data_IF_467988208399
#
_entry.id   IF_467988208399
#
_cell.length_a   1.000
_cell.length_b   1.000
_cell.length_c   1.000
_cell.angle_alpha   90.00
_cell.angle_beta   90.00
_cell.angle_gamma   90.00
#
_symmetry.space_group_name_H-M   'P 1'
#
loop_
_entity.id
_entity.type
_entity.pdbx_description
1 polymer ?
#
# COMPACT_ATOMS: atom_id res chain seq x y z
N UNK A 1 76.84 8.31 79.71
CA UNK A 1 75.64 7.99 79.57
C UNK A 1 74.43 7.75 78.41
N UNK A 2 74.73 6.28 77.93
CA UNK A 2 74.17 6.19 76.74
C UNK A 2 72.63 5.79 76.66
N UNK A 3 71.80 6.07 75.28
CA UNK A 3 70.55 5.14 75.28
C UNK A 3 70.30 4.93 74.93
N UNK A 4 69.33 3.40 75.40
CA UNK A 4 69.32 2.08 74.51
C UNK A 4 68.39 2.20 73.09
N UNK A 5 68.96 1.88 72.43
CA UNK A 5 67.94 1.38 71.02
C UNK A 5 67.25 0.30 71.25
N UNK A 6 65.77 0.32 70.73
CA UNK A 6 64.91 -0.59 70.89
C UNK A 6 64.79 -1.08 69.19
N UNK A 7 65.05 -2.82 69.25
CA UNK A 7 64.81 -3.03 68.03
C UNK A 7 63.56 -3.48 67.11
N UNK A 8 63.23 -3.06 66.34
CA UNK A 8 61.58 -3.29 66.27
C UNK A 8 61.52 -4.85 64.73
N UNK A 9 61.27 -5.41 65.78
CA UNK A 9 60.61 -6.83 64.87
C UNK A 9 59.37 -6.10 64.19
N UNK A 10 60.12 -6.35 62.47
CA UNK A 10 58.72 -6.04 61.67
C UNK A 10 58.66 -7.44 61.17
N UNK A 11 56.92 -7.84 62.35
CA UNK A 11 56.41 -8.99 61.50
C UNK A 11 55.14 -8.63 60.37
N UNK A 12 56.12 -9.12 59.11
CA UNK A 12 55.29 -9.19 57.79
C UNK A 12 53.87 -9.88 57.87
N UNK A 13 53.23 -9.36 58.12
CA UNK A 13 51.73 -9.91 57.98
C UNK A 13 50.99 -9.94 56.26
N UNK A 14 51.30 -10.60 55.81
CA UNK A 14 51.38 -11.28 54.45
C UNK A 14 49.84 -11.05 54.81
N UNK A 15 48.95 -9.96 54.29
CA UNK A 15 47.67 -10.18 53.93
C UNK A 15 47.13 -10.35 52.67
N UNK A 16 46.93 -11.90 52.53
CA UNK A 16 46.31 -12.11 51.28
C UNK A 16 45.19 -11.58 51.02
N UNK A 17 45.14 -10.68 50.15
CA UNK A 17 43.44 -10.21 49.26
C UNK A 17 43.29 -11.45 48.63
N UNK A 18 42.57 -12.86 49.11
CA UNK A 18 41.59 -13.03 48.76
C UNK A 18 40.55 -12.47 48.07
N UNK A 19 40.93 -11.68 46.71
CA UNK A 19 39.54 -11.53 45.86
C UNK A 19 38.45 -12.73 45.64
N UNK A 20 37.77 -12.54 47.19
CA UNK A 20 36.33 -13.46 46.50
C UNK A 20 36.04 -12.92 45.04
N UNK A 21 36.21 -13.75 44.63
CA UNK A 21 35.44 -13.29 43.10
C UNK A 21 34.05 -14.21 43.12
N UNK A 22 33.38 -12.91 43.57
CA UNK A 22 31.97 -13.29 43.76
C UNK A 22 31.37 -13.79 42.39
N UNK A 23 30.98 -15.15 42.88
CA UNK A 23 30.61 -15.93 41.49
C UNK A 23 29.41 -15.07 40.87
N UNK A 24 29.10 -14.06 40.13
CA UNK A 24 28.25 -13.49 39.49
C UNK A 24 27.37 -14.56 38.20
N UNK A 25 26.54 -14.38 38.23
CA UNK A 25 25.81 -15.28 36.95
C UNK A 25 26.82 -15.10 35.77
N UNK A 26 27.11 -15.91 35.07
CA UNK A 26 27.71 -15.55 33.89
C UNK A 26 26.67 -14.88 33.01
N UNK A 27 26.44 -14.05 31.98
CA UNK A 27 25.88 -13.03 31.35
C UNK A 27 25.35 -13.77 30.45
N UNK A 28 24.29 -13.79 30.28
CA UNK A 28 23.28 -14.52 28.83
C UNK A 28 23.65 -14.34 27.33
N UNK A 29 24.13 -15.14 26.59
CA UNK A 29 24.56 -14.94 24.77
C UNK A 29 23.47 -14.21 24.58
N UNK A 30 24.19 -13.35 23.31
CA UNK A 30 23.01 -13.06 22.51
C UNK A 30 23.24 -14.76 20.99
N UNK A 31 21.53 -14.41 20.63
CA UNK A 31 21.35 -15.46 19.39
C UNK A 31 20.81 -14.33 18.48
N UNK A 32 21.09 -15.09 17.28
CA UNK A 32 20.53 -14.53 16.08
C UNK A 32 20.53 -14.98 14.67
N UNK A 33 19.99 -15.38 13.83
CA UNK A 33 19.63 -16.16 12.54
C UNK A 33 20.29 -15.10 11.45
N UNK A 34 20.85 -15.19 10.23
CA UNK A 34 21.60 -14.88 9.14
C UNK A 34 21.27 -15.50 7.94
N UNK A 35 20.48 -15.00 6.83
CA UNK A 35 19.58 -13.41 6.70
C UNK A 35 18.86 -13.28 7.57
N UNK A 36 17.93 -14.24 8.40
CA UNK A 36 17.23 -13.96 9.20
C UNK A 36 16.32 -14.65 9.99
N UNK A 37 15.41 -15.06 10.93
CA UNK A 37 14.80 -16.18 11.28
C UNK A 37 13.46 -16.63 10.35
N UNK A 38 12.79 -16.23 9.73
CA UNK A 38 12.00 -16.62 8.40
C UNK A 38 13.03 -16.60 7.21
N UNK A 39 13.00 -18.09 7.14
CA UNK A 39 13.57 -18.91 5.82
C UNK A 39 12.67 -19.31 5.10
N UNK A 40 13.29 -19.35 3.74
CA UNK A 40 12.55 -20.11 2.84
C UNK A 40 12.69 -21.65 2.61
N UNK A 41 11.89 -22.57 2.79
CA UNK A 41 12.11 -23.72 2.57
C UNK A 41 12.92 -24.12 1.28
N UNK A 42 13.88 -24.79 1.76
CA UNK A 42 15.55 -25.46 1.31
C UNK A 42 16.35 -24.25 1.39
N UNK A 43 16.41 -23.19 1.58
CA UNK A 43 17.36 -22.39 1.89
C UNK A 43 18.59 -22.31 3.15
N UNK A 44 19.33 -22.09 2.66
CA UNK A 44 20.39 -22.31 4.22
C UNK A 44 20.60 -20.96 5.16
N UNK A 45 20.66 -21.29 6.43
CA UNK A 45 20.69 -19.98 7.23
C UNK A 45 21.63 -20.01 8.52
N UNK A 46 22.40 -19.49 8.81
CA UNK A 46 23.31 -19.46 10.16
C UNK A 46 23.02 -18.58 11.24
N UNK A 47 22.42 -19.76 12.76
CA UNK A 47 22.52 -19.09 13.74
C UNK A 47 23.58 -18.87 14.54
N UNK A 48 23.44 -17.68 15.34
CA UNK A 48 24.69 -17.00 15.83
C UNK A 48 24.72 -17.41 16.83
N UNK A 49 25.54 -17.24 18.09
CA UNK A 49 25.70 -17.23 19.46
C UNK A 49 26.67 -16.60 19.88
N UNK A 50 26.86 -15.30 20.58
CA UNK A 50 27.69 -14.68 21.02
C UNK A 50 27.77 -14.32 22.27
N UNK A 51 28.68 -14.78 23.30
CA UNK A 51 29.27 -14.41 24.03
C UNK A 51 30.31 -13.74 24.64
N UNK A 52 30.32 -13.86 25.84
CA UNK A 52 31.62 -12.87 25.99
C UNK A 52 32.80 -13.10 25.97
N UNK A 53 33.97 -12.11 25.98
CA UNK A 53 35.74 -12.74 25.39
C UNK A 53 36.07 -13.76 26.94
N UNK A 54 36.19 -15.10 26.33
CA UNK A 54 37.07 -16.00 27.23
C UNK A 54 35.97 -17.17 26.92
N UNK A 55 34.97 -16.94 26.51
CA UNK A 55 33.78 -18.14 26.16
C UNK A 55 34.41 -19.17 25.03
N UNK A 56 34.70 -20.72 25.72
CA UNK A 56 35.67 -21.84 24.91
C UNK A 56 34.39 -23.07 24.21
N UNK A 57 33.30 -22.57 25.04
CA UNK A 57 32.41 -23.93 23.73
C UNK A 57 31.23 -23.45 24.17
N UNK A 58 30.12 -23.43 22.81
CA UNK A 58 29.22 -22.59 22.95
C UNK A 58 28.22 -23.70 22.40
N UNK A 59 27.02 -24.26 22.91
CA UNK A 59 25.85 -25.08 22.94
C UNK A 59 24.82 -24.44 22.06
N UNK A 60 24.04 -24.91 21.33
CA UNK A 60 22.95 -24.52 20.45
C UNK A 60 21.38 -25.92 21.13
N UNK A 61 20.86 -25.42 21.48
CA UNK A 61 19.50 -26.59 21.83
C UNK A 61 18.15 -25.87 21.08
N UNK A 62 17.64 -27.20 20.96
CA UNK A 62 16.29 -26.90 20.13
C UNK A 62 15.26 -27.24 20.89
N UNK A 63 14.06 -26.62 20.94
CA UNK A 63 13.24 -27.13 21.89
C UNK A 63 12.24 -28.30 21.10
N UNK A 64 12.12 -29.60 22.34
CA UNK A 64 11.18 -30.70 21.98
C UNK A 64 12.53 -31.69 21.91
N UNK A 65 14.00 -31.35 21.99
CA UNK A 65 14.89 -32.36 21.97
C UNK A 65 15.87 -32.53 23.09
N UNK A 66 15.87 -33.94 23.64
CA UNK A 66 16.42 -34.06 24.86
C UNK A 66 17.86 -34.02 25.33
N UNK A 67 18.86 -33.44 24.10
CA UNK A 67 19.99 -33.51 24.31
C UNK A 67 20.65 -32.22 23.43
N UNK A 68 21.28 -31.04 23.32
CA UNK A 68 21.96 -30.25 22.60
C UNK A 68 21.50 -30.35 21.58
N UNK A 69 21.30 -29.34 20.29
CA UNK A 69 21.05 -29.75 19.00
C UNK A 69 22.10 -29.85 18.08
N UNK A 70 23.17 -29.05 18.18
CA UNK A 70 25.14 -28.79 17.82
C UNK A 70 25.69 -28.09 19.00
N UNK A 71 26.90 -28.52 19.05
CA UNK A 71 27.94 -27.83 20.05
C UNK A 71 28.66 -27.04 18.72
N UNK A 72 29.76 -26.04 18.70
CA UNK A 72 30.64 -25.26 18.28
C UNK A 72 31.63 -24.79 19.50
N UNK A 73 33.02 -24.88 18.59
CA UNK A 73 34.35 -24.24 19.78
C UNK A 73 34.36 -22.99 19.13
N UNK A 74 34.41 -21.50 19.04
CA UNK A 74 34.90 -20.27 18.60
C UNK A 74 36.24 -20.98 18.18
N UNK A 75 36.40 -20.10 16.52
CA UNK A 75 37.45 -21.06 15.63
C UNK A 75 38.66 -19.67 15.56
N UNK A 76 38.71 -18.79 17.55
CA UNK A 76 40.35 -18.18 17.77
C UNK A 76 39.47 -17.68 19.05
N UNK A 77 40.63 -16.49 19.41
CA UNK A 77 39.75 -15.72 20.42
C UNK A 77 38.67 -15.02 20.37
N UNK A 78 37.90 -15.68 19.56
CA UNK A 78 36.24 -14.79 19.51
C UNK A 78 35.30 -15.17 20.61
N UNK A 79 34.40 -14.55 20.31
CA UNK A 79 33.29 -14.66 21.72
C UNK A 79 31.90 -15.31 20.29
N UNK A 80 31.88 -15.74 19.33
CA UNK A 80 30.61 -15.78 18.56
C UNK A 80 31.08 -17.49 18.44
N UNK A 81 29.88 -18.44 18.07
CA UNK A 81 29.90 -19.52 17.67
C UNK A 81 29.15 -19.38 16.09
N UNK A 82 29.44 -19.87 15.21
CA UNK A 82 28.41 -20.17 13.82
C UNK A 82 27.86 -21.61 13.84
N UNK A 83 26.67 -21.81 14.01
CA UNK A 83 25.77 -22.96 13.38
C UNK A 83 25.19 -22.80 12.05
N UNK A 84 25.01 -23.77 11.15
CA UNK A 84 25.06 -23.82 9.54
C UNK A 84 23.94 -24.84 9.80
N UNK A 85 22.46 -24.51 9.52
CA UNK A 85 21.59 -25.32 8.47
C UNK A 85 21.70 -25.15 7.31
N UNK A 86 21.94 -26.13 6.53
CA UNK A 86 22.41 -26.01 4.83
C UNK A 86 21.08 -26.29 4.16
N UNK A 87 19.93 -26.86 4.87
CA UNK A 87 18.76 -26.93 4.06
C UNK A 87 17.54 -26.57 5.00
N UNK A 88 16.87 -25.28 4.94
CA UNK A 88 15.75 -25.45 5.78
C UNK A 88 14.82 -26.48 6.01
N UNK A 89 14.17 -27.02 6.98
CA UNK A 89 12.71 -27.83 6.51
C UNK A 89 12.48 -27.94 7.91
N UNK A 90 10.90 -28.12 7.88
CA UNK A 90 10.42 -28.47 9.00
C UNK A 90 10.77 -29.14 10.00
N UNK A 91 11.88 -29.92 9.95
CA UNK A 91 12.69 -30.48 10.95
C UNK A 91 13.81 -29.54 11.81
N UNK A 92 13.80 -28.07 11.12
CA UNK A 92 14.72 -27.22 11.43
C UNK A 92 14.01 -26.50 12.56
N UNK A 93 12.71 -26.25 11.67
CA UNK A 93 11.81 -25.33 11.81
C UNK A 93 11.57 -25.60 13.92
N UNK A 94 11.92 -24.32 14.37
CA UNK A 94 11.35 -24.42 15.62
C UNK A 94 11.98 -23.27 16.89
N UNK A 95 12.19 -23.25 17.90
CA UNK A 95 12.52 -22.73 19.23
C UNK A 95 13.99 -22.68 19.48
N UNK A 96 14.95 -21.73 18.88
CA UNK A 96 16.06 -22.40 19.74
C UNK A 96 17.08 -21.61 20.89
N UNK A 97 17.74 -21.93 21.69
CA UNK A 97 18.39 -21.26 22.23
C UNK A 97 19.93 -21.64 22.20
N UNK A 98 21.25 -20.70 22.82
CA UNK A 98 22.51 -21.20 23.31
C UNK A 98 22.59 -20.73 24.97
N UNK A 99 23.77 -21.24 24.49
CA UNK A 99 24.65 -20.78 26.54
C UNK A 99 26.12 -21.42 26.01
N UNK A 100 26.76 -21.19 27.05
CA UNK A 100 28.53 -20.93 26.90
C UNK A 100 28.99 -21.14 27.75
N UNK A 101 29.97 -22.17 27.45
CA UNK A 101 30.60 -22.90 28.74
C UNK A 101 32.64 -22.30 28.87
N UNK A 102 32.30 -21.85 30.59
CA UNK A 102 34.05 -21.57 30.28
C UNK A 102 34.73 -21.96 31.75
N UNK A 103 35.92 -21.74 31.68
CA UNK A 103 36.60 -22.53 33.12
C UNK A 103 35.38 -22.53 34.29
N UNK A 104 34.98 -21.33 34.31
CA UNK A 104 34.20 -20.81 35.79
C UNK A 104 32.57 -21.95 35.76
N UNK A 105 32.20 -22.21 34.65
CA UNK A 105 31.30 -23.42 34.81
C UNK A 105 30.22 -22.73 33.31
N UNK A 106 28.97 -22.96 33.22
CA UNK A 106 28.10 -22.24 32.34
C UNK A 106 27.23 -21.26 32.46
N UNK A 107 26.68 -20.43 31.28
CA UNK A 107 25.87 -19.35 31.08
C UNK A 107 24.65 -20.05 31.85
N UNK A 108 23.98 -18.94 31.98
CA UNK A 108 22.13 -19.26 31.69
C UNK A 108 22.12 -19.21 29.91
N UNK A 109 20.97 -20.02 29.51
CA UNK A 109 20.07 -19.52 28.39
C UNK A 109 20.12 -18.08 27.79
N UNK A 110 20.03 -18.34 26.19
CA UNK A 110 19.97 -17.18 25.78
C UNK A 110 18.40 -16.73 25.72
N UNK A 111 17.98 -15.52 24.98
CA UNK A 111 16.33 -15.28 25.00
C UNK A 111 15.84 -16.44 23.38
N UNK A 112 15.33 -17.34 23.58
CA UNK A 112 14.35 -17.92 22.30
C UNK A 112 15.03 -17.01 21.07
N UNK A 113 15.61 -17.60 19.70
CA UNK A 113 15.24 -17.29 18.53
C UNK A 113 14.16 -18.44 17.92
N UNK A 114 13.00 -17.91 17.45
CA UNK A 114 11.76 -18.48 16.62
C UNK A 114 12.65 -18.58 15.22
N UNK A 115 12.74 -19.81 14.89
CA UNK A 115 13.25 -20.19 13.89
C UNK A 115 12.08 -20.76 12.49
N UNK A 116 11.70 -20.15 11.40
CA UNK A 116 10.73 -19.99 10.39
C UNK A 116 10.72 -20.71 9.33
N UNK A 117 10.37 -21.70 8.67
CA UNK A 117 9.89 -22.10 7.22
C UNK A 117 9.02 -21.54 6.75
N UNK A 118 9.26 -20.95 5.91
CA UNK A 118 8.71 -20.20 4.48
C UNK A 118 8.02 -21.18 3.35
N UNK A 119 7.52 -20.47 2.42
CA UNK A 119 7.25 -21.42 1.00
C UNK A 119 6.56 -22.48 0.69
N UNK A 120 5.98 -23.79 1.92
CA UNK A 120 5.72 -24.88 1.82
C UNK A 120 4.19 -24.50 0.90
N UNK A 121 3.70 -23.55 1.31
CA UNK A 121 2.23 -23.42 1.28
C UNK A 121 1.60 -22.35 0.30
N UNK A 122 0.76 -22.19 -0.40
CA UNK A 122 0.46 -21.03 -1.17
C UNK A 122 -0.09 -19.70 -0.37
N UNK A 123 0.56 -18.53 -1.20
CA UNK A 123 0.56 -17.32 -0.62
C UNK A 123 -1.17 -16.75 -0.05
N UNK A 124 -1.03 -16.98 0.77
CA UNK A 124 -2.46 -15.75 1.50
C UNK A 124 -2.75 -14.37 0.18
N UNK A 125 -4.12 -14.31 0.14
CA UNK A 125 -4.58 -12.78 -0.27
C UNK A 125 -4.51 -11.50 0.94
N UNK A 126 -4.32 -10.49 0.63
CA UNK A 126 -3.94 -9.50 1.73
C UNK A 126 -4.61 -8.36 1.12
N UNK A 127 -5.46 -7.76 1.56
CA UNK A 127 -6.66 -6.67 1.35
C UNK A 127 -6.45 -5.29 2.39
N UNK A 128 -6.80 -4.22 2.32
CA UNK A 128 -7.17 -3.56 3.03
C UNK A 128 -8.49 -3.12 2.74
N UNK A 129 -9.27 -3.11 4.14
CA UNK A 129 -10.87 -2.52 4.26
C UNK A 129 -10.97 -1.05 5.09
N UNK A 130 -11.50 -0.45 4.22
CA UNK A 130 -12.25 -0.21 3.11
C UNK A 130 -11.49 0.04 2.07
N UNK A 131 -10.22 0.87 2.24
CA UNK A 131 -9.11 1.39 1.01
C UNK A 131 -7.84 0.99 1.52
N UNK A 132 -6.87 1.02 0.62
CA UNK A 132 -5.12 1.38 1.02
C UNK A 132 -4.98 2.68 1.42
N UNK A 133 -5.73 3.59 1.31
CA UNK A 133 -5.73 5.10 1.28
C UNK A 133 -6.09 5.23 2.59
N UNK A 134 -5.65 6.01 3.80
CA UNK A 134 -5.77 5.97 5.09
C UNK A 134 -5.43 7.53 5.18
N UNK A 135 -6.90 8.04 6.11
CA UNK A 135 -5.98 9.63 6.51
C UNK A 135 -4.85 9.47 7.65
N UNK A 136 -4.12 10.79 7.82
CA UNK A 136 -3.43 10.53 8.98
C UNK A 136 -4.03 10.70 10.42
N UNK A 137 -4.44 9.94 10.99
CA UNK A 137 -4.76 9.35 12.09
C UNK A 137 -5.90 8.77 12.48
N UNK A 138 -5.80 8.21 11.14
CA UNK A 138 -7.42 6.65 11.17
C UNK A 138 -6.83 5.55 11.03
N UNK A 139 -7.44 4.85 11.27
CA UNK A 139 -7.68 3.03 10.80
C UNK A 139 -7.87 2.47 9.89
N UNK A 140 -7.40 0.99 9.68
CA UNK A 140 -7.66 0.57 8.93
C UNK A 140 -7.64 -1.34 8.72
N UNK A 141 -8.77 -1.84 8.23
CA UNK A 141 -8.93 -3.15 8.50
C UNK A 141 -8.27 -3.76 8.02
N UNK A 142 -6.72 -4.82 7.75
CA UNK A 142 -6.14 -5.56 7.14
C UNK A 142 -6.88 -6.93 6.85
N UNK A 143 -7.04 -7.49 5.58
CA UNK A 143 -7.92 -8.74 5.61
C UNK A 143 -6.73 -9.63 4.79
N UNK A 144 -6.58 -10.88 5.51
CA UNK A 144 -5.74 -11.95 5.53
C UNK A 144 -6.58 -12.85 5.05
N UNK A 145 -6.75 -13.71 3.92
CA UNK A 145 -7.84 -15.20 3.46
C UNK A 145 -7.02 -15.82 2.66
N UNK A 146 -7.19 -17.10 2.75
CA UNK A 146 -6.64 -17.97 1.99
C UNK A 146 -8.24 -18.99 1.66
N UNK A 147 -8.17 -19.88 0.38
CA UNK A 147 -8.77 -21.02 0.63
C UNK A 147 -8.26 -21.96 1.30
N UNK A 148 -6.79 -22.34 1.57
CA UNK A 148 -6.07 -22.95 2.20
C UNK A 148 -6.74 -23.69 3.69
N UNK A 149 -6.89 -24.79 4.55
CA UNK A 149 -7.05 -24.59 5.75
C UNK A 149 -6.49 -24.38 6.85
N UNK A 150 -5.43 -23.18 6.72
CA UNK A 150 -5.13 -22.70 7.60
C UNK A 150 -5.99 -22.04 8.79
N UNK A 151 -5.81 -22.47 10.11
CA UNK A 151 -6.21 -22.44 11.34
C UNK A 151 -5.42 -20.74 11.90
N UNK A 152 -4.56 -20.16 11.21
CA UNK A 152 -3.93 -18.97 11.42
C UNK A 152 -3.20 -18.23 10.49
N UNK A 153 -3.65 -16.77 11.11
CA UNK A 153 -2.92 -15.82 10.07
C UNK A 153 -2.02 -15.46 10.79
N UNK A 154 -0.88 -14.55 10.05
CA UNK A 154 0.18 -13.58 11.09
C UNK A 154 0.27 -12.69 9.97
N UNK A 155 0.66 -11.47 10.42
CA UNK A 155 0.53 -10.32 9.60
C UNK A 155 2.09 -9.42 10.43
N UNK A 156 2.96 -9.54 9.16
CA UNK A 156 4.13 -8.75 9.30
C UNK A 156 4.32 -7.08 9.46
N UNK A 157 5.27 -6.54 9.51
CA UNK A 157 5.52 -5.01 9.38
C UNK A 157 6.71 -4.98 8.64
N UNK A 158 7.12 -4.15 7.03
CA UNK A 158 8.54 -4.44 6.83
C UNK A 158 9.06 -3.14 7.74
N UNK A 159 10.25 -3.66 8.26
CA UNK A 159 11.51 -2.42 8.94
C UNK A 159 10.79 -2.69 10.25
N UNK A 160 10.34 -3.70 10.91
CA UNK A 160 9.51 -3.58 12.59
C UNK A 160 10.53 -5.28 12.63
N UNK A 161 11.22 -4.96 13.88
CA UNK A 161 11.92 -6.96 14.18
C UNK A 161 10.75 -7.21 15.39
N UNK A 162 9.48 -6.86 15.36
CA UNK A 162 8.87 -7.21 16.56
C UNK A 162 8.26 -8.39 15.97
N UNK A 163 7.64 -9.59 17.01
CA UNK A 163 7.02 -10.55 16.49
C UNK A 163 5.76 -10.37 15.42
N UNK A 164 5.14 -11.18 14.51
CA UNK A 164 4.51 -10.87 13.80
C UNK A 164 3.31 -10.76 14.84
N UNK A 165 1.94 -10.10 14.55
CA UNK A 165 0.62 -10.24 14.88
C UNK A 165 -0.28 -11.63 14.59
N UNK A 166 -0.67 -12.14 15.29
CA UNK A 166 -1.19 -13.80 14.94
C UNK A 166 -2.66 -13.15 15.54
N UNK A 167 -3.79 -13.71 14.38
CA UNK A 167 -4.90 -14.27 14.69
C UNK A 167 -5.31 -15.74 13.80
N UNK A 168 -6.31 -16.08 14.91
CA UNK A 168 -7.48 -17.07 14.35
C UNK A 168 -8.35 -17.01 13.44
N UNK A 169 -8.14 -18.13 12.68
CA UNK A 169 -8.84 -17.75 10.85
C UNK A 169 -10.56 -18.05 11.03
N UNK A 170 -10.87 -17.35 10.47
CA UNK A 170 -12.53 -17.36 10.78
C UNK A 170 -13.06 -17.61 9.01
N UNK A 171 -13.95 -19.00 9.26
CA UNK A 171 -14.54 -20.07 8.38
C UNK A 171 -15.73 -18.44 7.44
N UNK A 172 -15.80 -18.07 6.59
CA UNK A 172 -17.05 -17.30 5.70
C UNK A 172 -17.55 -18.30 4.96
N UNK A 173 -18.47 -17.98 4.93
CA UNK A 173 -19.88 -18.35 3.93
C UNK A 173 -19.65 -19.20 2.78
N UNK A 174 -18.71 -18.67 2.04
CA UNK A 174 -18.10 -18.91 0.59
C UNK A 174 -16.84 -19.83 0.74
N UNK A 175 -16.65 -20.26 2.02
CA UNK A 175 -15.53 -21.24 1.88
C UNK A 175 -14.06 -20.66 2.57
N UNK A 176 -14.04 -19.35 2.44
CA UNK A 176 -12.80 -18.94 2.40
C UNK A 176 -12.57 -18.95 4.01
N UNK A 177 -10.98 -19.02 4.31
CA UNK A 177 -10.85 -18.75 6.12
C UNK A 177 -10.03 -17.34 5.58
N UNK A 178 -10.49 -16.65 6.74
CA UNK A 178 -9.89 -15.08 6.69
C UNK A 178 -9.53 -14.76 8.30
N UNK A 179 -8.93 -13.84 8.76
CA UNK A 179 -8.04 -12.82 9.81
C UNK A 179 -8.69 -11.21 9.05
N UNK A 180 -9.13 -10.57 10.59
CA UNK A 180 -9.33 -9.44 10.40
C UNK A 180 -8.21 -8.36 11.47
N UNK A 181 -7.32 -7.99 10.92
CA UNK A 181 -5.81 -7.45 11.50
C UNK A 181 -6.44 -5.49 11.71
N UNK A 182 -6.73 -5.24 12.63
CA UNK A 182 -7.06 -3.76 12.73
C UNK A 182 -5.26 -3.15 13.00
N UNK A 183 -5.26 -2.13 12.51
CA UNK A 183 -3.93 -1.48 12.10
C UNK A 183 -4.49 0.19 12.30
N UNK A 184 -3.64 0.95 13.18
CA UNK A 184 -3.74 2.65 13.20
C UNK A 184 -4.05 2.78 14.88
N UNK A 185 -3.25 4.18 14.90
CA UNK A 185 -3.38 5.39 13.97
C UNK A 185 -2.11 5.47 13.10
N UNK A 186 -2.52 5.44 11.71
CA UNK A 186 -1.78 5.77 11.08
C UNK A 186 -0.93 6.82 10.52
N UNK A 187 0.62 6.87 10.96
CA UNK A 187 0.72 8.73 10.22
C UNK A 187 1.40 8.77 9.37
N UNK A 188 1.42 9.75 8.39
CA UNK A 188 2.83 10.26 7.50
C UNK A 188 4.27 9.89 8.20
N UNK A 189 4.95 9.78 7.12
CA UNK A 189 6.27 9.82 7.70
C UNK A 189 7.14 8.38 7.81
N UNK A 190 6.02 7.35 8.07
CA UNK A 190 6.56 5.88 8.33
C UNK A 190 6.04 4.86 7.14
N UNK A 191 6.25 4.21 6.86
CA UNK A 191 6.38 3.04 5.92
C UNK A 191 5.40 1.96 6.52
N UNK A 192 4.55 1.84 6.16
CA UNK A 192 3.03 1.30 6.24
C UNK A 192 3.07 -0.24 5.17
N UNK A 193 4.07 -1.07 5.26
CA UNK A 193 4.23 -2.44 4.48
C UNK A 193 3.99 -3.58 5.06
N UNK A 194 3.02 -4.09 4.57
CA UNK A 194 2.59 -5.36 5.38
C UNK A 194 2.56 -6.68 4.45
N UNK A 195 2.64 -7.66 5.16
CA UNK A 195 2.68 -8.81 4.23
C UNK A 195 1.71 -9.76 5.84
N UNK A 196 0.88 -10.85 4.98
CA UNK A 196 0.36 -12.05 5.78
C UNK A 196 0.93 -13.44 5.35
N UNK A 197 1.07 -13.87 6.22
CA UNK A 197 1.16 -15.82 6.22
C UNK A 197 -0.04 -16.48 6.93
N UNK A 198 0.03 -17.40 6.00
CA UNK A 198 -0.80 -18.82 7.07
C UNK A 198 0.09 -19.86 7.86
N UNK A 199 -0.75 -20.16 8.93
CA UNK A 199 -0.19 -21.19 9.24
C UNK A 199 -1.05 -22.09 10.02
N UNK A 200 -0.38 -23.38 10.53
CA UNK A 200 -1.00 -24.17 11.26
C UNK A 200 -0.83 -24.39 12.93
N UNK A 201 -1.72 -24.57 14.06
CA UNK A 201 -1.27 -24.69 15.38
C UNK A 201 -0.64 -25.97 15.65
N UNK A 202 -0.78 -26.91 14.39
CA UNK A 202 -0.13 -28.04 14.77
C UNK A 202 1.46 -27.84 14.86
N UNK A 203 1.82 -27.25 13.56
CA UNK A 203 2.90 -26.90 13.22
C UNK A 203 3.00 -25.24 13.16
N UNK A 204 3.66 -24.70 14.09
CA UNK A 204 3.16 -22.81 14.25
C UNK A 204 4.23 -22.10 13.45
N UNK A 205 5.92 -22.82 13.55
CA UNK A 205 6.79 -22.54 12.68
C UNK A 205 6.65 -22.99 11.15
N UNK A 206 6.13 -23.39 10.64
CA UNK A 206 5.79 -23.33 9.13
C UNK A 206 4.70 -22.74 8.99
N UNK A 207 5.22 -21.42 7.71
CA UNK A 207 4.32 -20.59 7.68
C UNK A 207 4.16 -20.82 5.58
N UNK A 208 3.15 -20.06 5.21
CA UNK A 208 2.83 -20.38 3.73
C UNK A 208 4.20 -19.34 3.33
N UNK A 209 3.86 -19.30 1.66
CA UNK A 209 4.22 -18.10 1.19
C UNK A 209 4.12 -16.79 1.80
N UNK A 210 4.59 -15.94 1.85
CA UNK A 210 4.04 -14.52 1.84
C UNK A 210 2.91 -13.99 1.08
N UNK A 211 2.08 -13.08 1.48
CA UNK A 211 1.21 -12.34 0.49
C UNK A 211 2.10 -11.45 -0.34
N UNK A 212 1.91 -11.08 -1.28
CA UNK A 212 2.61 -9.64 -1.93
C UNK A 212 2.14 -8.58 -1.15
N UNK A 213 3.00 -7.89 -0.93
CA UNK A 213 3.42 -6.55 -0.03
C UNK A 213 1.96 -5.86 -0.55
N UNK A 214 1.26 -5.09 0.64
CA UNK A 214 0.50 -3.98 0.68
C UNK A 214 0.83 -2.72 1.52
N UNK A 215 1.11 -1.73 0.60
CA UNK A 215 1.27 -0.33 1.65
C UNK A 215 0.23 -0.04 1.69
N UNK A 216 0.40 0.48 2.48
CA UNK A 216 -1.25 1.76 2.88
C UNK A 216 -0.44 3.23 2.30
N UNK A 217 -0.84 3.97 1.69
CA UNK A 217 -1.03 5.27 1.75
C UNK A 217 -1.66 6.10 2.76
N UNK A 218 -0.68 7.24 3.38
CA UNK A 218 -0.95 8.04 4.26
C UNK A 218 -0.76 9.25 3.46
N UNK A 219 -1.77 9.85 2.61
CA UNK A 219 -1.58 11.16 2.70
C UNK A 219 -1.05 12.58 3.36
N UNK A 220 0.12 13.36 2.80
CA UNK A 220 0.49 14.44 3.57
C UNK A 220 -0.38 15.68 2.63
N UNK A 221 0.11 17.21 3.26
CA UNK A 221 0.14 18.44 3.08
C UNK A 221 1.01 18.44 2.09
N UNK A 222 1.63 18.01 1.38
CA UNK A 222 2.72 18.35 0.37
C UNK A 222 1.91 18.62 -1.17
N UNK A 223 2.25 19.62 -1.87
CA UNK A 223 1.98 19.95 -2.93
C UNK A 223 0.98 18.83 -3.94
N UNK A 224 -0.48 19.05 -4.14
CA UNK A 224 -1.04 17.95 -4.90
C UNK A 224 -0.86 17.46 -6.02
N UNK A 225 -0.63 16.60 -7.09
CA UNK A 225 -0.63 16.77 -8.37
C UNK A 225 -1.89 16.74 -8.92
N UNK A 226 -2.02 16.83 -10.40
CA UNK A 226 -2.85 16.82 -11.29
C UNK A 226 -3.00 15.55 -11.94
N UNK A 227 -4.11 14.86 -12.38
CA UNK A 227 -4.78 13.74 -12.58
C UNK A 227 -5.96 14.20 -13.73
N UNK A 228 -5.53 13.71 -15.31
CA UNK A 228 -5.96 13.52 -16.31
C UNK A 228 -6.03 12.80 -17.69
N UNK A 229 -6.88 12.56 -17.92
CA UNK A 229 -6.72 11.45 -18.85
C UNK A 229 -6.71 12.20 -20.82
N UNK A 230 -6.22 12.38 -21.91
CA UNK A 230 -5.69 13.25 -23.18
C UNK A 230 -7.11 12.44 -23.63
N UNK A 231 -7.60 11.55 -23.68
CA UNK A 231 -9.05 10.98 -23.91
C UNK A 231 -10.11 11.83 -23.30
N UNK A 232 -9.95 12.22 -22.78
CA UNK A 232 -10.91 12.73 -21.84
C UNK A 232 -11.80 12.11 -20.93
N UNK A 233 -12.65 12.84 -19.74
CA UNK A 233 -13.32 12.00 -19.09
C UNK A 233 -14.50 10.86 -19.41
N UNK A 234 -14.94 11.18 -21.05
CA UNK A 234 -16.24 10.44 -21.28
C UNK A 234 -15.34 9.51 -22.22
N UNK A 235 -15.14 7.89 -21.91
CA UNK A 235 -14.74 6.77 -22.82
C UNK A 235 -15.79 5.62 -23.57
N UNK A 236 -15.46 5.49 -24.41
CA UNK A 236 -16.13 4.11 -24.92
C UNK A 236 -15.75 2.83 -24.93
N UNK A 237 -16.91 2.35 -24.33
CA UNK A 237 -16.53 1.04 -23.90
C UNK A 237 -15.24 -0.08 -25.32
N UNK A 238 -14.11 -0.40 -24.32
CA UNK A 238 -12.84 -0.68 -25.41
C UNK A 238 -12.00 0.20 -25.89
N UNK A 239 -11.75 0.96 -25.81
CA UNK A 239 -11.20 2.29 -26.07
C UNK A 239 -10.01 2.18 -24.82
N UNK A 240 -9.42 2.02 -25.36
CA UNK A 240 -7.86 2.00 -24.61
C UNK A 240 -7.71 3.70 -24.17
N UNK A 241 -7.42 3.60 -22.84
CA UNK A 241 -7.35 4.57 -21.98
C UNK A 241 -6.30 4.76 -21.09
N UNK A 242 -5.27 5.90 -20.86
CA UNK A 242 -4.14 5.89 -20.26
C UNK A 242 -4.39 7.42 -18.82
N UNK A 243 -4.67 6.81 -17.65
CA UNK A 243 -4.57 7.97 -16.94
C UNK A 243 -3.00 8.53 -16.98
N UNK A 244 -2.81 9.69 -16.52
CA UNK A 244 -1.99 10.79 -16.23
C UNK A 244 -2.05 11.77 -14.74
N UNK A 245 -0.68 11.01 -14.21
CA UNK A 245 -0.68 12.05 -13.26
C UNK A 245 0.45 12.95 -13.18
N UNK A 246 0.39 14.69 -13.21
CA UNK A 246 1.29 15.69 -13.20
C UNK A 246 1.31 16.27 -12.24
N UNK A 247 2.69 16.78 -11.81
CA UNK A 247 3.04 17.84 -10.73
C UNK A 247 4.53 18.45 -11.46
N UNK A 248 4.55 19.96 -10.79
CA UNK A 248 5.84 20.90 -10.78
C UNK A 248 6.46 20.61 -9.86
N UNK A 249 6.18 19.79 -9.10
CA UNK A 249 6.67 18.98 -7.87
C UNK A 249 7.82 17.77 -8.28
N UNK A 250 8.94 18.06 -7.64
CA UNK A 250 9.71 16.85 -8.49
C UNK A 250 9.56 15.27 -8.03
N UNK A 251 8.63 14.99 -7.60
CA UNK A 251 8.24 13.82 -7.03
C UNK A 251 8.86 12.16 -8.30
N UNK A 252 8.99 11.87 -7.51
CA UNK A 252 9.69 10.73 -8.27
C UNK A 252 8.96 9.13 -8.62
N UNK A 253 7.56 9.06 -7.63
CA UNK A 253 7.06 7.99 -7.92
C UNK A 253 5.88 8.65 -7.75
N UNK A 254 4.70 7.72 -8.52
CA UNK A 254 2.70 8.59 -7.86
C UNK A 254 2.09 7.23 -8.44
N UNK A 255 1.38 7.03 -7.26
CA UNK A 255 0.24 6.29 -7.08
C UNK A 255 -1.28 6.70 -7.52
N UNK A 256 -2.26 5.44 -7.78
CA UNK A 256 -3.09 5.70 -8.50
C UNK A 256 -4.05 4.78 -7.66
N UNK A 257 -4.99 5.70 -6.79
CA UNK A 257 -6.31 5.62 -5.83
C UNK A 257 -7.53 5.52 -6.54
N UNK A 258 -8.17 4.04 -6.73
CA UNK A 258 -9.90 3.71 -7.37
C UNK A 258 -10.64 4.45 -6.00
N UNK A 259 -11.85 4.92 -5.76
CA UNK A 259 -12.36 5.29 -5.38
C UNK A 259 -13.40 3.58 -5.18
N UNK A 260 -13.50 3.28 -3.50
CA UNK A 260 -13.49 1.30 -3.35
C UNK A 260 -12.56 0.51 -4.14
N UNK A 261 -11.69 0.70 -4.64
CA UNK A 261 -10.60 0.03 -5.08
C UNK A 261 -9.90 -0.13 -3.93
N UNK A 262 -9.18 -1.74 -4.19
CA UNK A 262 -8.37 -2.76 -3.60
C UNK A 262 -6.29 -2.17 -4.35
N UNK A 263 -6.92 -1.76 -5.24
CA UNK A 263 -5.48 -2.02 -5.84
C UNK A 263 -4.63 -0.37 -5.51
N UNK A 264 -3.37 -0.43 -5.54
CA UNK A 264 -2.87 0.68 -5.57
C UNK A 264 -1.71 0.81 -6.39
N UNK A 265 -2.14 0.66 -7.76
CA UNK A 265 -0.66 0.92 -8.39
C UNK A 265 0.14 1.99 -8.40
N UNK A 266 1.45 1.77 -8.76
CA UNK A 266 2.42 2.74 -8.26
C UNK A 266 3.13 2.84 -9.56
N UNK A 267 3.65 3.96 -10.27
CA UNK A 267 4.83 4.10 -11.38
C UNK A 267 5.56 5.36 -10.63
N UNK A 268 7.04 4.40 -11.02
CA UNK A 268 8.53 5.90 -11.21
C UNK A 268 7.31 6.91 -11.97
N UNK A 269 8.34 8.21 -12.07
CA UNK A 269 8.38 9.35 -12.27
C UNK A 269 8.77 9.49 -13.49
N UNK A 270 8.47 9.92 -14.51
CA UNK A 270 9.35 10.30 -15.93
C UNK A 270 8.99 11.85 -16.11
N UNK A 271 10.28 12.80 -16.29
CA UNK A 271 10.57 13.86 -16.44
C UNK A 271 11.02 14.46 -17.65
N UNK A 272 9.23 14.47 -18.70
CA UNK A 272 9.58 14.94 -19.83
C UNK A 272 10.11 16.35 -20.14
N UNK A 273 9.87 17.48 -19.45
CA UNK A 273 10.22 18.59 -19.19
C UNK A 273 11.11 18.71 -18.03
N UNK A 274 12.19 19.57 -17.78
CA UNK A 274 12.44 20.42 -16.84
C UNK A 274 11.53 21.06 -15.74
N UNK A 275 11.48 20.38 -14.71
CA UNK A 275 10.34 21.21 -13.74
C UNK A 275 8.98 20.38 -13.51
N UNK A 276 8.61 19.08 -14.22
CA UNK A 276 7.59 18.67 -14.39
C UNK A 276 7.89 17.30 -14.53
N UNK A 277 7.11 16.84 -13.40
CA UNK A 277 7.28 14.85 -13.25
C UNK A 277 5.50 14.49 -14.10
N UNK A 278 5.85 13.07 -14.50
CA UNK A 278 4.62 12.54 -14.89
C UNK A 278 4.15 10.97 -14.77
N UNK A 279 3.43 10.66 -14.68
CA UNK A 279 3.86 9.14 -14.83
C UNK A 279 2.06 8.73 -15.36
N UNK A 280 2.32 7.57 -16.38
CA UNK A 280 0.87 6.77 -16.88
C UNK A 280 1.07 5.63 -16.24
N UNK A 281 -0.75 5.78 -16.17
CA UNK A 281 -0.87 4.56 -15.35
C UNK A 281 -1.98 4.21 -16.72
N UNK A 282 -1.53 2.87 -17.83
CA UNK A 282 -2.55 2.50 -18.81
C UNK A 282 -3.58 1.17 -18.36
N UNK A 283 -5.03 1.88 -18.28
CA UNK A 283 -5.94 1.08 -17.85
C UNK A 283 -6.21 0.08 -19.20
N UNK A 284 -5.66 -0.18 -20.35
CA UNK A 284 -6.13 -0.97 -21.64
C UNK A 284 -7.34 -0.53 -22.21
N UNK A 285 -8.04 -1.93 -22.60
CA UNK A 285 -9.37 -1.55 -23.16
C UNK A 285 -10.05 -1.01 -21.90
N UNK A 286 -11.00 -0.12 -22.21
CA UNK A 286 -12.08 0.44 -21.17
C UNK A 286 -13.20 -0.82 -20.95
N UNK A 287 -13.48 -1.48 -19.49
CA UNK A 287 -14.76 -1.97 -19.53
C UNK A 287 -15.37 -0.70 -17.93
N UNK A 288 -16.70 -1.78 -17.44
CA UNK A 288 -17.34 -1.98 -16.77
C UNK A 288 -16.64 -1.64 -15.11
N UNK A 289 -15.55 -2.19 -15.23
CA UNK A 289 -14.93 -2.55 -14.21
C UNK A 289 -13.95 -1.19 -13.70
N UNK A 290 -13.68 -0.09 -14.84
CA UNK A 290 -13.17 1.30 -15.05
C UNK A 290 -13.48 1.96 -14.02
N UNK A 291 -14.78 2.38 -14.18
CA UNK A 291 -15.49 3.34 -14.12
C UNK A 291 -15.24 3.93 -12.65
N UNK A 292 -15.59 5.42 -12.91
CA UNK A 292 -15.45 5.48 -11.27
C UNK A 292 -14.63 6.68 -11.11
N UNK A 293 -14.42 7.08 -9.54
CA UNK A 293 -13.46 8.72 -9.50
C UNK A 293 -11.94 7.52 -9.11
N UNK A 294 -11.58 8.66 -9.84
CA UNK A 294 -9.64 8.77 -9.22
C UNK A 294 -9.22 9.56 -8.85
N UNK A 295 -8.12 9.13 -8.09
CA UNK A 295 -7.14 10.44 -7.38
C UNK A 295 -5.74 9.52 -7.62
N UNK A 296 -4.81 10.65 -7.58
CA UNK A 296 -3.25 10.27 -7.83
C UNK A 296 -2.48 10.92 -6.30
N UNK A 297 -1.04 10.73 -6.20
CA UNK A 297 -0.88 10.95 -5.28
C UNK A 297 0.88 10.97 -5.80
N UNK A 298 1.51 11.89 -5.44
CA UNK A 298 3.09 12.08 -5.44
C UNK A 298 4.02 11.99 -4.38
N UNK A 299 5.36 11.03 -4.71
CA UNK A 299 5.62 10.78 -3.62
C UNK A 299 7.35 10.71 -3.63
N UNK A 300 8.59 11.13 -2.74
CA UNK A 300 9.73 11.05 -3.26
C UNK A 300 10.70 9.70 -3.12
N UNK A 301 11.25 9.44 -3.79
CA UNK A 301 11.84 8.11 -4.08
C UNK A 301 11.33 7.04 -2.79
N UNK A 302 12.45 6.53 -1.43
CA UNK A 302 12.06 5.91 -0.56
C UNK A 302 11.46 6.90 0.49
N UNK A 303 11.08 7.99 0.63
CA UNK A 303 10.50 8.40 1.31
C UNK A 303 9.09 7.54 1.14
N UNK A 304 8.38 7.61 2.79
CA UNK A 304 7.11 7.18 2.84
C UNK A 304 5.86 8.42 2.65
N UNK A 305 6.24 9.86 2.56
CA UNK A 305 5.58 10.36 2.41
C UNK A 305 5.08 10.64 1.18
N UNK A 306 4.02 10.77 1.11
CA UNK A 306 2.71 11.24 -0.17
C UNK A 306 2.11 12.53 0.26
N UNK A 307 1.92 12.79 -1.19
CA UNK A 307 1.61 14.19 -1.15
C UNK A 307 0.28 14.26 -1.08
N UNK A 308 -0.67 15.44 -1.46
CA UNK A 308 -2.53 15.88 -0.68
C UNK A 308 -2.66 14.77 -2.42
N UNK A 309 -3.71 14.79 -2.09
CA UNK A 309 -4.88 13.76 -3.62
C UNK A 309 -4.99 14.86 -4.87
N UNK A 310 -4.64 14.19 -5.39
CA UNK A 310 -5.25 15.14 -6.64
C UNK A 310 -6.76 15.58 -6.67
N UNK A 311 -7.22 16.46 -7.11
CA UNK A 311 -8.74 16.93 -7.65
C UNK A 311 -8.85 15.38 -8.31
N UNK A 312 -10.31 14.95 -8.33
CA UNK A 312 -10.97 13.63 -8.40
C UNK A 312 -11.37 13.65 -9.68
N UNK A 313 -10.98 12.25 -10.79
CA UNK A 313 -10.85 12.47 -11.81
C UNK A 313 -12.25 11.58 -11.81
N UNK A 314 -13.31 11.95 -12.48
CA UNK A 314 -14.75 10.78 -13.12
C UNK A 314 -14.29 10.14 -14.34
N UNK A 315 -14.06 8.90 -14.33
CA UNK A 315 -13.77 7.91 -15.93
C UNK A 315 -15.40 7.47 -15.82
N UNK A 316 -15.92 7.90 -16.69
CA UNK A 316 -17.61 7.67 -16.89
C UNK A 316 -17.54 6.92 -18.69
N UNK A 317 -18.02 5.79 -18.73
CA UNK A 317 -18.16 4.17 -19.60
C UNK A 317 -19.34 4.57 -20.50
N UNK A 318 -19.28 5.15 -21.46
CA UNK A 318 -20.40 4.95 -22.63
C UNK A 318 -20.43 4.16 -23.50
N UNK A 319 -21.50 3.51 -23.83
CA UNK A 319 -22.31 2.44 -24.66
C UNK A 319 -22.76 1.79 -24.18
N UNK A 320 -23.06 1.54 -22.70
CA UNK A 320 -23.45 0.51 -21.93
C UNK A 320 -24.97 0.44 -21.75
N UNK A 321 -25.93 1.08 -21.65
CA UNK A 321 -26.76 1.42 -21.56
C UNK A 321 -27.31 1.94 -23.26
N UNK A 322 -28.65 1.02 -23.55
CA UNK A 322 -29.09 0.87 -25.08
C UNK A 322 -29.82 1.80 -25.16
N UNK A 323 -30.05 3.08 -24.57
CA UNK A 323 -30.74 4.20 -25.08
C UNK A 323 -29.58 5.18 -25.81
N UNK A 324 -30.43 5.70 -26.98
CA UNK A 324 -29.93 6.92 -27.44
C UNK A 324 -30.60 8.00 -27.10
N UNK A 325 -30.18 8.98 -26.36
CA UNK A 325 -30.49 10.23 -26.58
C UNK A 325 -30.58 11.20 -27.52
N UNK A 326 -31.60 12.13 -28.01
CA UNK A 326 -31.72 13.10 -28.75
C UNK A 326 -31.30 14.29 -28.34
N UNK A 327 -30.59 15.03 -29.10
CA UNK A 327 -29.97 16.19 -28.90
C UNK A 327 -30.30 17.56 -30.01
N UNK A 328 -30.85 18.48 -29.14
CA UNK A 328 -31.23 19.91 -29.97
C UNK A 328 -30.79 21.28 -29.20
N UNK A 329 -30.73 22.17 -30.25
CA UNK A 329 -30.08 23.68 -30.15
C UNK A 329 -31.39 24.37 -30.54
N UNK A 330 -31.41 25.38 -29.21
CA UNK A 330 -32.48 26.32 -29.66
C UNK A 330 -31.82 28.17 -29.07
N UNK A 331 -31.85 28.95 -29.73
CA UNK A 331 -32.78 29.11 -31.18
C UNK A 331 -32.06 28.57 -32.02
N UNK A 332 -30.41 28.52 -32.14
CA UNK A 332 -29.81 27.28 -33.81
C UNK A 332 -28.50 27.32 -33.26
N UNK A 333 -28.04 26.31 -34.15
CA UNK A 333 -26.62 25.79 -34.49
C UNK A 333 -25.75 26.94 -34.42
N UNK A 334 -25.49 27.71 -35.09
CA UNK A 334 -24.92 29.30 -35.36
C UNK A 334 -25.78 30.27 -34.49
N UNK A 335 -24.64 31.17 -33.65
CA UNK A 335 -24.95 32.24 -32.74
C UNK A 335 -23.96 33.21 -32.79
N UNK A 336 -24.39 34.46 -32.05
CA UNK A 336 -23.69 35.11 -31.89
C UNK A 336 -23.03 35.49 -30.68
N UNK A 337 -21.82 35.76 -29.91
CA UNK A 337 -21.73 35.71 -28.93
C UNK A 337 -22.47 37.09 -28.10
N UNK A 338 -22.50 36.67 -26.69
CA UNK A 338 -23.27 37.36 -25.89
C UNK A 338 -24.52 36.88 -25.92
N UNK A 339 -25.30 36.18 -26.98
CA UNK A 339 -26.57 35.24 -26.99
C UNK A 339 -26.71 33.87 -26.11
N UNK A 340 -27.74 33.51 -26.00
CA UNK A 340 -28.07 32.53 -24.83
C UNK A 340 -28.40 31.54 -25.86
N UNK A 341 -27.98 30.41 -25.42
CA UNK A 341 -28.02 29.11 -26.09
C UNK A 341 -28.91 28.23 -24.49
N UNK A 342 -29.71 27.68 -25.70
CA UNK A 342 -30.21 25.90 -24.99
C UNK A 342 -30.01 24.55 -25.43
N UNK A 343 -28.93 23.97 -24.91
CA UNK A 343 -28.95 22.49 -25.22
C UNK A 343 -30.09 21.58 -24.93
N UNK A 344 -30.75 20.59 -25.54
CA UNK A 344 -32.15 20.38 -24.97
C UNK A 344 -31.37 18.77 -25.64
N UNK A 345 -31.45 18.08 -23.83
CA UNK A 345 -31.55 16.46 -24.53
C UNK A 345 -32.74 15.74 -23.82
N UNK A 346 -33.44 15.09 -24.85
CA UNK A 346 -34.12 13.91 -24.86
C UNK A 346 -34.32 12.83 -24.51
N UNK A 347 -34.76 11.68 -23.95
CA UNK A 347 -35.01 10.29 -24.39
C UNK A 347 -36.48 10.06 -24.06
N UNK A 348 -36.59 8.87 -24.65
CA UNK A 348 -37.90 7.87 -24.11
C UNK A 348 -37.99 6.75 -23.30
N UNK A 349 -36.68 6.39 -22.92
CA UNK A 349 -36.62 5.31 -21.67
C UNK A 349 -35.71 6.69 -20.59
N UNK A 350 -36.48 5.60 -19.07
CA UNK A 350 -36.42 5.99 -17.88
C UNK A 350 -34.75 6.40 -18.28
N UNK A 351 -34.83 7.59 -17.25
CA UNK A 351 -33.31 8.13 -17.14
C UNK A 351 -33.67 9.63 -15.64
N UNK A 352 -32.15 8.94 -15.26
CA UNK A 352 -32.32 9.70 -13.93
C UNK A 352 -31.47 10.98 -14.12
N UNK A 353 -30.67 10.93 -15.25
CA UNK A 353 -29.12 12.13 -15.21
C UNK A 353 -29.25 11.98 -16.35
N UNK A 354 -29.42 13.31 -17.38
CA UNK A 354 -28.34 13.93 -18.15
C UNK A 354 -27.16 14.51 -18.61
N UNK A 355 -25.93 13.85 -19.06
CA UNK A 355 -24.65 14.64 -19.56
C UNK A 355 -24.22 14.86 -20.44
N UNK A 356 -24.05 16.36 -20.70
CA UNK A 356 -23.53 17.27 -21.91
C UNK A 356 -22.14 17.07 -22.17
N UNK A 357 -21.59 16.40 -23.06
CA UNK A 357 -20.24 16.65 -22.89
C UNK A 357 -19.85 17.17 -23.75
N UNK A 358 -18.75 17.77 -24.20
CA UNK A 358 -17.85 18.85 -25.51
C UNK A 358 -16.75 18.14 -25.84
N UNK A 359 -16.79 17.53 -27.28
CA UNK A 359 -15.71 16.70 -27.51
C UNK A 359 -14.18 17.62 -27.28
N UNK A 360 -13.30 16.77 -27.02
CA UNK A 360 -12.21 17.38 -27.13
C UNK A 360 -11.92 18.33 -25.60
N UNK A 361 -12.87 18.04 -25.34
CA UNK A 361 -12.51 19.14 -24.06
C UNK A 361 -12.22 18.06 -22.41
N UNK A 362 -11.03 18.49 -21.83
CA UNK A 362 -10.48 17.81 -20.73
C UNK A 362 -11.43 17.90 -19.38
N UNK A 363 -12.46 18.91 -19.66
CA UNK A 363 -13.97 19.63 -18.19
C UNK A 363 -14.41 17.96 -17.88
N UNK A 364 -15.03 18.27 -16.97
CA UNK A 364 -16.04 17.10 -16.49
C UNK A 364 -17.48 17.66 -17.47
N UNK A 365 -17.88 16.52 -17.77
CA UNK A 365 -19.35 16.49 -18.34
C UNK A 365 -20.53 17.59 -17.57
N UNK A 366 -21.23 18.90 -18.48
CA UNK A 366 -22.54 18.76 -17.13
C UNK A 366 -23.27 17.99 -17.23
N UNK A 367 -23.89 18.22 -15.74
CA UNK A 367 -24.85 17.37 -15.55
C UNK A 367 -26.06 17.61 -15.07
N UNK A 368 -27.33 17.28 -15.81
CA UNK A 368 -28.52 17.93 -15.22
C UNK A 368 -29.79 16.34 -14.89
N UNK A 369 -30.28 16.69 -14.09
CA UNK A 369 -31.06 15.99 -13.76
C UNK A 369 -32.25 16.07 -14.48
N UNK A 370 -32.85 14.73 -14.96
CA UNK A 370 -34.34 14.60 -15.78
C UNK A 370 -35.26 14.84 -15.07
N UNK A 371 -36.33 15.83 -16.20
CA UNK A 371 -37.54 16.03 -15.98
C UNK A 371 -38.52 14.91 -16.74
N UNK A 372 -39.27 14.66 -15.91
CA UNK A 372 -40.33 13.86 -16.80
C UNK A 372 -41.66 15.06 -17.22
N UNK A 373 -41.81 15.11 -18.39
CA UNK A 373 -43.15 15.63 -19.65
C UNK A 373 -43.55 14.34 -19.82
N UNK A 374 -44.59 14.07 -19.82
CA UNK A 374 -45.46 13.30 -20.34
C UNK A 374 -44.80 12.11 -20.99
N UNK A 375 -44.55 11.56 -20.21
CA UNK A 375 -43.35 9.95 -19.94
C UNK A 375 -42.24 10.13 -21.23
N UNK A 376 -42.21 11.51 -21.02
CA UNK A 376 -40.29 11.72 -21.97
C UNK A 376 -39.74 12.01 -20.92
N UNK A 377 -38.20 11.66 -20.79
CA UNK A 377 -37.35 12.47 -20.48
C UNK A 377 -36.54 13.23 -20.53
N UNK A 378 -36.32 14.98 -19.98
CA UNK A 378 -35.74 15.60 -20.86
C UNK A 378 -34.82 16.95 -19.48
N UNK A 379 -33.88 17.32 -20.30
CA UNK A 379 -33.04 18.54 -19.61
C UNK A 379 -32.25 19.26 -20.35
N UNK A 380 -32.64 20.56 -19.69
CA UNK A 380 -32.12 21.71 -20.59
C UNK A 380 -30.63 22.46 -20.11
N UNK A 381 -29.89 21.86 -20.88
CA UNK A 381 -28.35 22.80 -20.62
C UNK A 381 -28.37 24.20 -21.12
N UNK A 382 -28.59 25.36 -20.34
CA UNK A 382 -28.40 26.63 -20.84
C UNK A 382 -26.98 27.10 -20.71
N UNK A 383 -26.73 27.70 -22.08
CA UNK A 383 -25.22 28.07 -21.84
C UNK A 383 -25.46 30.34 -22.17
N UNK A 384 -25.15 30.78 -21.33
CA UNK A 384 -25.63 32.30 -21.03
C UNK A 384 -24.64 32.67 -20.35
N UNK A 385 -23.98 34.21 -21.06
CA UNK A 385 -23.75 34.62 -22.73
C UNK A 385 -22.57 33.48 -23.00
N UNK A 386 -22.91 33.23 -24.03
CA UNK A 386 -22.37 32.15 -25.38
C UNK A 386 -20.96 33.18 -25.28
N UNK A 387 -20.11 32.89 -25.60
CA UNK A 387 -18.44 32.74 -26.06
C UNK A 387 -17.78 32.13 -27.19
N UNK A 388 -16.72 32.17 -27.44
CA UNK A 388 -15.87 31.80 -28.61
C UNK A 388 -15.78 30.45 -27.99
N UNK A 389 -15.50 30.14 -26.84
CA UNK A 389 -14.92 28.89 -25.77
C UNK A 389 -16.37 28.02 -26.00
N UNK A 390 -17.56 28.17 -26.06
CA UNK A 390 -18.48 27.12 -26.22
C UNK A 390 -18.60 26.90 -27.99
N UNK A 391 -18.23 27.48 -29.14
CA UNK A 391 -18.37 26.53 -30.01
C UNK A 391 -17.30 25.22 -29.66
N UNK A 392 -18.30 24.36 -30.55
CA UNK A 392 -17.85 22.89 -30.53
C UNK A 392 -18.91 21.81 -30.95
N UNK A 393 -18.28 20.37 -30.89
CA UNK A 393 -18.88 19.45 -31.23
C UNK A 393 -19.88 18.97 -29.65
N UNK A 394 -20.91 18.79 -29.16
CA UNK A 394 -21.82 18.58 -28.25
C UNK A 394 -22.27 17.15 -28.24
N UNK A 395 -22.19 16.36 -27.00
CA UNK A 395 -22.82 15.18 -27.22
C UNK A 395 -23.34 14.88 -25.63
N UNK A 396 -24.93 14.44 -25.82
CA UNK A 396 -25.69 13.58 -24.61
C UNK A 396 -25.60 12.33 -24.31
N UNK A 397 -25.53 12.45 -22.93
CA UNK A 397 -25.31 11.24 -22.70
C UNK A 397 -26.60 10.38 -21.47
N UNK A 398 -27.49 9.86 -21.21
CA UNK A 398 -28.36 9.01 -19.98
C UNK A 398 -27.21 8.47 -19.22
N UNK A 399 -27.82 8.43 -17.63
CA UNK A 399 -27.13 8.28 -16.46
C UNK A 399 -28.39 7.64 -15.71
N UNK A 400 -28.20 6.70 -15.03
CA UNK A 400 -29.23 5.69 -13.86
C UNK A 400 -28.44 6.41 -12.31
N UNK A 401 -29.20 6.55 -11.60
CA UNK A 401 -28.65 6.84 -10.24
C UNK A 401 -27.87 5.51 -9.35
N UNK A 402 -28.67 4.24 -10.22
CA UNK A 402 -28.25 2.88 -9.51
C UNK A 402 -26.58 2.88 -9.97
N UNK A 403 -26.36 3.85 -11.24
CA UNK A 403 -24.65 3.60 -11.94
C UNK A 403 -24.50 4.87 -12.09
N UNK A 404 -23.97 5.81 -11.65
CA UNK A 404 -24.12 7.25 -12.45
C UNK A 404 -22.69 7.49 -13.41
N UNK A 405 -21.86 6.52 -13.42
CA UNK A 405 -20.60 6.47 -14.46
C UNK A 405 -20.80 5.24 -15.51
N UNK A 406 -21.63 4.51 -15.61
CA UNK A 406 -22.48 3.86 -16.69
C UNK A 406 -23.56 5.15 -17.44
N UNK A 407 -22.68 4.90 -18.92
CA UNK A 407 -23.22 5.81 -19.75
C UNK A 407 -24.61 5.19 -20.47
N UNK A 408 -25.56 5.79 -21.71
CA UNK A 408 -26.30 5.17 -22.53
C UNK A 408 -25.06 5.12 -24.04
N UNK A 409 -25.11 4.97 -25.19
CA UNK A 409 -25.33 5.22 -26.32
C UNK A 409 -25.13 7.20 -26.16
N UNK A 410 -24.44 7.56 -27.03
CA UNK A 410 -24.02 9.38 -27.80
C UNK A 410 -25.35 9.42 -28.29
N UNK A 411 -25.59 10.38 -28.00
CA UNK A 411 -26.59 11.31 -28.65
C UNK A 411 -25.86 11.52 -30.58
N UNK A 412 -26.83 11.76 -31.52
CA UNK A 412 -25.79 12.28 -32.76
C UNK A 412 -25.01 13.52 -32.03
N UNK A 413 -24.05 13.71 -32.87
CA UNK A 413 -22.87 14.94 -32.64
C UNK A 413 -23.66 16.71 -33.25
N UNK A 414 -23.34 17.16 -32.07
CA UNK A 414 -24.27 18.77 -32.58
C UNK A 414 -23.29 19.81 -32.38
N UNK A 415 -22.96 20.65 -33.66
CA UNK A 415 -21.66 21.49 -33.59
C UNK A 415 -22.62 22.62 -33.18
N UNK A 416 -21.92 23.42 -32.28
CA UNK A 416 -22.51 25.08 -31.80
C UNK A 416 -21.24 25.99 -32.28
N UNK A 417 -21.30 26.52 -33.27
CA UNK A 417 -20.89 27.68 -33.84
C UNK A 417 -20.94 28.86 -33.47
N UNK A 418 -20.05 29.71 -32.54
CA UNK A 418 -20.28 30.89 -31.90
C UNK A 418 -19.33 31.87 -32.94
N UNK A 419 -20.32 32.65 -33.96
CA UNK A 419 -19.31 33.03 -34.67
C UNK A 419 -20.57 34.71 -34.97
N UNK A 420 -19.58 35.54 -34.95
CA UNK A 420 -19.68 37.17 -35.30
C UNK A 420 -18.90 38.16 -34.50
N UNK A 421 -18.71 38.94 -35.36
CA UNK A 421 -18.21 40.87 -35.12
C UNK A 421 -19.10 41.22 -34.10
N UNK A 422 -18.59 41.24 -33.12
CA UNK A 422 -18.71 42.43 -31.93
C UNK A 422 -18.85 43.91 -33.07
N UNK A 423 -20.97 43.54 -33.03
CA UNK A 423 -21.46 45.30 -33.64
C UNK A 423 -20.84 45.92 -32.89
N UNK A 424 -19.29 46.88 -32.89
CA UNK A 424 -19.25 47.98 -32.62
C UNK A 424 -19.97 49.04 -33.18
N UNK A 425 -20.77 49.55 -31.75
CA UNK A 425 -21.76 50.75 -31.93
C UNK A 425 -21.49 51.26 -31.79
N UNK A 426 -20.97 52.27 -33.16
CA UNK A 426 -20.48 53.58 -33.59
C UNK A 426 -21.71 54.49 -32.83
N UNK A 427 -21.13 54.86 -31.40
CA UNK A 427 -22.14 55.99 -31.05
C UNK A 427 -21.53 57.57 -31.99
N UNK A 428 -22.53 57.74 -32.67
CA UNK A 428 -22.31 59.01 -33.39
C UNK A 428 -22.91 60.64 -32.62
#
# INVERSE_FOLDING_TARGET
MAPVLPVLLCLGLSVGLRTQVQAGTLPKPTIWAEPGSVVPWGSTVTIWCQGPPGAQEFHLDKEGNPVFWDRQKPPGPGDKARFSIQYMGQDNAGSYDCYYGTPAGWSERSDPLELVVTQRYVKPSLTALPSPVVTSGGSVTLQCASYQGFNRFLLTKEGEDKSPRTLDGQRTPNGWIQALFPVGPVTPGHRWTFRCYGSNRDTPWVWSAPSDPLELLVPGLSGKPSLLTPQGPVVTSGQNVTLQCRSDVGYTRFALSKERGQDLPQRPALRPQVGLSQADFPLGPVGTVHRGQYRCYGGHGLSSEWSAPSEPLELLVAGWLRDRPSLSVRPGPSVAPGENVTLLCQSGDRTDTFLLSKEGAAHRPLRLRSQDQDGRYQAEFSLSPVTSAHSGTYRCYCSLSTDPYLLSQPSEPLALVVSGEAQSVRLT
#
